data_IF_258788766240
#
_entry.id   IF_258788766240
#
_cell.length_a   1.000
_cell.length_b   1.000
_cell.length_c   1.000
_cell.angle_alpha   90.00
_cell.angle_beta   90.00
_cell.angle_gamma   90.00
#
_symmetry.space_group_name_H-M   'P 1'
#
loop_
_entity.id
_entity.type
_entity.pdbx_description
1 polymer ?
#
# COMPACT_ATOMS: atom_id res chain seq x y z
N UNK A 1 21.54 21.87 0.31
CA UNK A 1 20.55 20.92 1.00
C UNK A 1 20.04 21.18 2.42
N UNK A 2 18.54 21.87 2.81
CA UNK A 2 18.35 21.53 3.49
C UNK A 2 17.90 20.33 4.17
N UNK A 3 18.15 19.74 5.60
CA UNK A 3 18.23 18.56 6.15
C UNK A 3 17.04 18.57 7.09
N UNK A 4 15.86 18.25 6.95
CA UNK A 4 15.12 18.08 7.87
C UNK A 4 15.42 16.92 8.71
N UNK A 5 15.58 17.08 9.46
CA UNK A 5 14.86 15.19 10.55
C UNK A 5 13.59 14.96 11.41
N UNK A 6 13.35 14.12 10.80
CA UNK A 6 11.99 13.48 11.29
C UNK A 6 12.30 12.47 12.53
N UNK A 7 11.83 12.62 13.40
CA UNK A 7 12.03 11.75 14.45
C UNK A 7 10.85 11.41 15.35
N UNK A 8 10.46 9.68 15.35
CA UNK A 8 9.18 9.15 15.68
C UNK A 8 9.75 8.26 16.68
N UNK A 9 8.63 8.51 18.24
CA UNK A 9 8.55 8.03 18.92
C UNK A 9 7.08 7.24 19.74
N UNK A 10 6.98 6.49 20.00
CA UNK A 10 6.24 5.73 20.44
C UNK A 10 6.00 5.88 22.19
N UNK A 11 4.78 6.69 22.28
CA UNK A 11 4.67 7.18 23.77
C UNK A 11 3.96 5.99 24.69
N UNK A 12 3.20 5.34 23.75
CA UNK A 12 1.92 4.70 24.15
C UNK A 12 1.40 3.82 23.06
N UNK A 13 0.18 2.75 23.39
CA UNK A 13 0.07 1.57 22.32
C UNK A 13 -1.62 2.49 21.46
N UNK A 14 -1.64 4.32 22.11
CA UNK A 14 -2.82 4.69 21.46
C UNK A 14 -1.93 6.16 21.55
N UNK A 15 -1.10 6.31 21.50
CA UNK A 15 -0.28 7.83 21.37
C UNK A 15 0.87 7.82 20.17
N UNK A 16 1.42 8.24 19.56
CA UNK A 16 2.84 8.73 19.16
C UNK A 16 3.19 9.85 19.02
N UNK A 17 4.34 10.24 19.15
CA UNK A 17 4.68 11.85 18.87
C UNK A 17 6.07 11.26 17.51
N UNK A 18 5.12 12.80 16.98
CA UNK A 18 5.90 12.99 15.46
C UNK A 18 7.03 14.03 15.64
N UNK A 19 8.13 13.95 15.97
CA UNK A 19 9.17 15.22 15.60
C UNK A 19 9.69 15.61 14.41
N UNK A 20 9.26 17.42 14.27
CA UNK A 20 10.35 17.44 13.36
C UNK A 20 11.29 18.73 13.23
N UNK A 21 12.93 18.51 13.52
CA UNK A 21 13.58 19.61 13.59
C UNK A 21 14.11 19.94 12.24
N UNK A 22 15.02 20.74 12.15
CA UNK A 22 15.72 21.42 10.92
C UNK A 22 16.38 21.96 11.16
N UNK A 23 17.49 22.12 10.25
CA UNK A 23 19.30 22.83 10.61
C UNK A 23 19.38 24.51 11.49
N UNK A 24 18.29 24.94 11.93
CA UNK A 24 18.18 25.70 12.87
C UNK A 24 17.36 25.68 14.05
N UNK A 25 17.33 24.14 14.24
CA UNK A 25 16.84 23.86 15.62
C UNK A 25 15.60 23.94 15.83
N UNK A 26 14.72 24.24 14.99
CA UNK A 26 13.18 24.72 15.18
C UNK A 26 12.97 23.19 15.19
N UNK A 27 12.26 22.97 16.72
CA UNK A 27 11.75 21.22 16.53
C UNK A 27 10.07 21.56 16.62
N UNK A 28 9.10 21.20 16.06
CA UNK A 28 7.71 20.81 16.35
C UNK A 28 7.71 19.38 16.69
N UNK A 29 6.96 19.41 18.31
CA UNK A 29 6.25 17.92 18.24
C UNK A 29 4.96 17.94 18.26
N UNK A 30 4.19 17.07 17.56
CA UNK A 30 2.93 16.73 17.04
C UNK A 30 2.41 14.92 18.31
N UNK A 31 1.70 15.35 19.00
CA UNK A 31 0.81 13.81 19.87
C UNK A 31 -0.42 13.58 18.42
N UNK A 32 -0.35 12.22 18.31
CA UNK A 32 -0.97 11.66 16.87
C UNK A 32 -1.57 11.00 17.84
N UNK A 33 -3.40 10.69 17.97
CA UNK A 33 -4.10 9.41 18.42
C UNK A 33 -4.36 8.48 17.08
N UNK A 34 -4.36 7.02 17.12
CA UNK A 34 -4.60 6.27 16.06
C UNK A 34 -5.46 6.80 15.18
N UNK A 35 -6.37 7.74 15.26
CA UNK A 35 -7.21 8.36 14.07
C UNK A 35 -6.78 9.44 13.29
N UNK A 36 -5.96 10.11 14.07
CA UNK A 36 -5.27 10.67 13.53
C UNK A 36 -3.83 10.25 12.49
N UNK A 37 -3.19 9.65 12.98
CA UNK A 37 -2.50 8.38 12.10
C UNK A 37 -3.02 8.06 10.96
N UNK A 38 -4.35 7.22 11.02
CA UNK A 38 -5.16 6.48 9.99
C UNK A 38 -5.23 7.94 8.82
N UNK A 39 -5.59 8.49 9.51
CA UNK A 39 -5.73 10.23 8.46
C UNK A 39 -4.49 10.65 8.08
N UNK A 40 -3.37 10.49 8.15
CA UNK A 40 -2.46 11.18 8.18
C UNK A 40 -1.66 10.25 7.25
N UNK A 41 -1.86 8.74 7.16
CA UNK A 41 -1.81 7.74 6.08
C UNK A 41 -2.34 8.03 4.84
N UNK A 42 -3.85 7.86 5.29
CA UNK A 42 -4.30 8.00 4.11
C UNK A 42 -3.82 8.97 3.23
N UNK A 43 -3.72 10.33 3.70
CA UNK A 43 -3.40 11.54 3.28
C UNK A 43 -1.83 11.54 2.61
N UNK A 44 -0.60 11.04 2.87
CA UNK A 44 0.55 10.62 2.58
C UNK A 44 0.55 9.87 1.16
N UNK A 45 -0.54 8.45 1.67
CA UNK A 45 -0.50 7.71 0.43
C UNK A 45 -1.28 8.36 -1.05
N UNK A 46 -2.26 9.13 -0.93
CA UNK A 46 -2.59 9.68 -1.64
C UNK A 46 -2.05 10.89 -2.51
N UNK A 47 -0.91 11.49 -1.68
CA UNK A 47 -0.33 12.30 -1.94
C UNK A 47 1.02 11.73 -2.67
N UNK A 48 1.31 10.87 -2.16
CA UNK A 48 2.59 9.68 -2.82
C UNK A 48 2.09 9.27 -4.51
N UNK A 49 1.01 8.96 -4.41
CA UNK A 49 0.41 8.18 -5.53
C UNK A 49 0.57 9.24 -7.06
N UNK A 50 0.54 11.00 -6.73
CA UNK A 50 0.65 12.06 -7.63
C UNK A 50 2.28 12.39 -7.51
N UNK A 51 3.52 11.98 -6.48
CA UNK A 51 4.36 12.49 -6.52
C UNK A 51 5.51 11.46 -7.75
N UNK A 52 7.16 12.33 -7.94
CA UNK A 52 7.71 11.67 -9.38
C UNK A 52 8.96 11.49 -8.19
N UNK A 53 9.55 10.50 -8.51
CA UNK A 53 9.05 9.11 -9.58
C UNK A 53 7.71 8.08 -9.31
N UNK A 54 7.37 7.47 -9.98
CA UNK A 54 6.29 6.72 -9.39
C UNK A 54 6.87 5.93 -8.81
N UNK A 55 5.27 4.95 -8.06
CA UNK A 55 6.25 3.82 -7.28
C UNK A 55 6.03 2.76 -8.11
N UNK A 56 7.43 1.73 -8.32
CA UNK A 56 7.59 1.09 -9.29
C UNK A 56 6.66 -0.16 -9.57
N UNK A 57 6.34 -0.65 -10.88
CA UNK A 57 4.83 -1.35 -10.92
C UNK A 57 5.45 -2.44 -10.64
N UNK A 58 7.13 -2.60 -11.27
CA UNK A 58 8.44 -3.98 -10.72
C UNK A 58 7.82 -4.86 -9.78
N UNK A 59 7.67 -5.77 -9.21
CA UNK A 59 7.45 -6.60 -8.09
C UNK A 59 8.94 -5.92 -7.41
N UNK A 60 9.38 -5.59 -6.28
CA UNK A 60 10.64 -5.96 -5.84
C UNK A 60 10.55 -7.23 -4.96
N UNK A 61 11.89 -7.41 -4.79
CA UNK A 61 12.35 -8.86 -3.97
C UNK A 61 11.80 -8.56 -3.21
N UNK A 62 11.47 -10.10 -3.02
CA UNK A 62 9.76 -10.79 -1.75
C UNK A 62 10.30 -10.47 -0.51
N UNK A 63 12.05 -10.46 -0.58
CA UNK A 63 12.83 -10.21 0.91
C UNK A 63 12.20 -9.01 1.69
N UNK A 64 11.98 -7.81 0.71
CA UNK A 64 11.78 -6.43 1.12
C UNK A 64 10.78 -6.51 1.27
N UNK A 65 9.60 -7.48 0.94
CA UNK A 65 8.10 -6.86 0.82
C UNK A 65 7.60 -7.49 2.55
N UNK A 66 7.04 -6.67 3.00
CA UNK A 66 5.99 -6.84 4.42
C UNK A 66 5.18 -8.21 4.09
N UNK A 67 5.41 -9.21 4.90
CA UNK A 67 4.56 -10.39 4.97
C UNK A 67 3.34 -10.05 5.57
N UNK A 68 2.14 -10.00 5.32
CA UNK A 68 0.66 -10.45 6.04
C UNK A 68 0.49 -12.18 5.98
N UNK A 69 0.49 -12.57 6.96
CA UNK A 69 0.40 -14.00 6.95
C UNK A 69 -1.17 -13.92 7.85
N UNK A 70 -1.92 -14.25 6.89
CA UNK A 70 -3.25 -15.57 6.99
C UNK A 70 -4.58 -13.91 7.08
N UNK A 71 -4.39 -12.96 5.62
CA UNK A 71 -5.12 -11.67 5.49
C UNK A 71 -6.53 -11.92 5.43
N UNK A 72 -7.40 -11.14 6.66
CA UNK A 72 -8.39 -11.03 6.24
C UNK A 72 -9.35 -10.51 4.91
N UNK A 73 -10.08 -11.06 4.14
CA UNK A 73 -10.81 -10.78 2.65
C UNK A 73 -12.05 -10.58 2.99
N UNK A 74 -12.49 -9.89 1.94
CA UNK A 74 -14.31 -10.08 1.63
C UNK A 74 -14.02 -10.19 0.32
N UNK A 75 -15.18 -10.63 -1.05
CA UNK A 75 -15.17 -10.45 -1.85
C UNK A 75 -16.51 -9.73 -2.18
N UNK A 76 -16.71 -8.48 -2.63
CA UNK A 76 -18.07 -8.03 -2.70
C UNK A 76 -18.24 -7.41 -4.02
N UNK A 77 -19.60 -8.16 -4.45
CA UNK A 77 -20.42 -8.03 -6.03
C UNK A 77 -21.21 -7.29 -6.32
N UNK A 78 -21.01 -5.84 -6.38
CA UNK A 78 -22.13 -5.05 -6.63
C UNK A 78 -23.41 -5.23 -7.88
N UNK A 79 -24.47 -4.95 -7.98
CA UNK A 79 -25.34 -5.52 -8.48
C UNK A 79 -25.23 -4.50 -9.68
N UNK A 80 -24.80 -3.36 -9.38
CA UNK A 80 -24.41 -2.13 -10.57
C UNK A 80 -23.66 -2.58 -11.88
N UNK A 81 -22.73 -3.20 -11.14
CA UNK A 81 -21.30 -3.29 -12.10
C UNK A 81 -20.93 -4.82 -12.16
N UNK A 82 -20.53 -5.76 -13.12
CA UNK A 82 -20.10 -6.76 -13.40
C UNK A 82 -18.88 -6.68 -12.88
N UNK A 83 -18.00 -5.56 -12.03
CA UNK A 83 -16.96 -5.97 -11.36
C UNK A 83 -17.08 -6.59 -10.11
N UNK A 84 -15.74 -7.11 -8.98
CA UNK A 84 -15.44 -7.44 -8.27
C UNK A 84 -15.18 -6.29 -7.26
N UNK A 85 -15.52 -5.94 -5.93
CA UNK A 85 -14.56 -5.30 -5.09
C UNK A 85 -13.66 -6.16 -4.45
N UNK A 86 -12.74 -6.63 -4.50
CA UNK A 86 -11.80 -7.85 -3.66
C UNK A 86 -11.26 -6.81 -2.08
N UNK A 87 -11.89 -6.96 -1.48
CA UNK A 87 -10.88 -5.76 0.27
C UNK A 87 -10.23 -6.98 1.10
N UNK A 88 -8.91 -6.17 0.82
CA UNK A 88 -8.30 -7.22 1.99
C UNK A 88 -7.41 -5.92 3.25
N UNK A 89 -7.63 -6.85 4.36
CA UNK A 89 -7.25 -6.15 5.97
C UNK A 89 -5.60 -5.95 5.88
N UNK A 90 -5.31 -5.11 6.01
CA UNK A 90 -3.93 -5.01 6.51
C UNK A 90 -3.63 -3.87 7.89
N UNK A 91 -2.82 -4.42 8.27
CA UNK A 91 -2.58 -4.52 9.56
C UNK A 91 -2.83 -2.98 10.58
N UNK A 92 -1.81 -2.21 9.45
CA UNK A 92 -1.57 -0.89 9.78
C UNK A 92 -1.98 0.20 8.50
N UNK A 93 -2.85 -0.36 7.53
CA UNK A 93 -3.45 0.55 6.46
C UNK A 93 -5.36 0.74 6.18
N UNK A 94 -5.47 -0.48 7.14
CA UNK A 94 -6.78 -0.85 7.53
C UNK A 94 -7.51 -1.88 6.21
N UNK A 95 -8.43 -1.21 5.15
CA UNK A 95 -9.09 -2.10 4.52
C UNK A 95 -8.67 -1.25 3.35
N UNK A 96 -8.28 -2.04 2.11
CA UNK A 96 -7.32 -1.88 1.34
C UNK A 96 -8.96 -2.52 -0.02
N UNK A 97 -8.89 -1.75 -1.05
CA UNK A 97 -10.15 -1.70 -1.68
C UNK A 97 -9.89 -2.24 -3.14
N UNK A 98 -9.70 -2.92 -3.99
CA UNK A 98 -9.40 -3.25 -5.52
C UNK A 98 -10.55 -3.75 -6.60
N UNK A 99 -10.68 -2.67 -7.13
CA UNK A 99 -11.93 -2.94 -8.41
C UNK A 99 -11.31 -4.17 -9.42
N UNK A 100 -11.66 -5.26 -9.35
CA UNK A 100 -11.07 -6.48 -10.41
C UNK A 100 -12.46 -6.17 -11.88
N UNK A 101 -11.87 -6.16 -12.52
CA UNK A 101 -12.99 -5.87 -13.90
C UNK A 101 -12.94 -7.52 -14.21
N UNK A 102 -14.14 -8.39 -14.63
CA UNK A 102 -14.78 -9.70 -14.60
C UNK A 102 -13.37 -10.60 -14.67
N UNK A 103 -12.90 -10.07 -15.95
CA UNK A 103 -11.45 -10.71 -16.85
C UNK A 103 -10.25 -10.90 -16.11
N UNK A 104 -10.11 -9.98 -15.32
CA UNK A 104 -9.06 -9.83 -14.30
C UNK A 104 -9.69 -10.66 -12.84
N UNK A 105 -10.88 -10.45 -12.70
CA UNK A 105 -11.25 -11.51 -11.46
C UNK A 105 -11.13 -13.11 -11.90
N UNK A 106 -11.07 -13.28 -12.90
CA UNK A 106 -11.11 -14.80 -13.40
C UNK A 106 -9.81 -15.35 -13.14
N UNK A 107 -8.85 -14.07 -13.98
CA UNK A 107 -7.50 -14.80 -13.51
C UNK A 107 -6.85 -14.82 -12.95
N UNK A 108 -7.29 -13.93 -12.03
CA UNK A 108 -6.88 -13.95 -10.08
C UNK A 108 -7.32 -15.38 -9.62
N UNK A 109 -8.50 -15.56 -10.01
CA UNK A 109 -9.20 -17.03 -9.25
C UNK A 109 -8.54 -18.15 -9.90
N UNK A 110 -8.43 -18.15 -11.43
CA UNK A 110 -7.50 -19.17 -11.53
C UNK A 110 -6.11 -19.27 -11.04
N UNK A 111 -5.53 -18.39 -10.85
CA UNK A 111 -4.02 -18.08 -10.89
C UNK A 111 -3.92 -18.99 -9.14
N UNK A 112 -4.63 -18.35 -8.38
CA UNK A 112 -5.04 -18.95 -6.73
C UNK A 112 -4.95 -20.19 -6.49
N UNK A 113 -5.56 -20.39 -7.84
CA UNK A 113 -6.06 -22.37 -7.73
C UNK A 113 -5.12 -23.23 -8.28
N UNK A 114 -4.64 -22.68 -9.54
CA UNK A 114 -3.24 -23.18 -10.40
C UNK A 114 -1.89 -23.22 -9.20
N UNK A 115 -1.28 -24.58 -9.46
CA UNK A 115 -0.36 -24.25 -8.59
C UNK A 115 1.23 -24.15 -9.43
N UNK A 116 1.14 -22.56 -10.17
CA UNK A 116 1.75 -22.80 -11.05
C UNK A 116 2.58 -20.98 -10.89
N UNK A 117 3.50 -20.72 -10.88
CA UNK A 117 3.83 -19.56 -10.75
C UNK A 117 3.81 -18.43 -12.21
N UNK A 118 2.98 -18.86 -13.29
CA UNK A 118 3.24 -18.54 -14.66
C UNK A 118 2.59 -17.13 -15.12
N UNK A 119 1.57 -16.83 -14.08
CA UNK A 119 1.46 -15.00 -14.22
C UNK A 119 2.11 -13.88 -13.92
N UNK A 120 3.20 -14.10 -13.18
CA UNK A 120 3.33 -12.35 -12.56
C UNK A 120 4.35 -12.09 -13.96
N UNK A 121 5.18 -13.39 -14.51
CA UNK A 121 6.27 -12.84 -15.06
C UNK A 121 5.62 -12.44 -16.54
N UNK A 122 4.42 -12.30 -17.31
CA UNK A 122 4.10 -11.47 -18.45
C UNK A 122 3.53 -10.37 -17.66
N UNK A 123 3.25 -10.18 -16.51
CA UNK A 123 2.76 -8.74 -16.37
C UNK A 123 4.14 -7.65 -15.66
N UNK A 124 5.08 -8.20 -15.26
CA UNK A 124 6.34 -7.47 -14.84
C UNK A 124 7.02 -6.85 -16.47
N UNK A 125 7.45 -7.93 -17.30
CA UNK A 125 8.01 -7.72 -18.13
C UNK A 125 7.73 -6.52 -18.57
N UNK A 126 7.99 -5.32 -19.15
CA UNK A 126 7.85 -4.11 -20.14
C UNK A 126 7.78 -4.96 -21.29
N UNK A 127 7.27 -4.55 -22.13
CA UNK A 127 7.35 -5.07 -23.78
C UNK A 127 8.17 -5.87 -24.17
N UNK A 128 8.21 -6.56 -25.20
CA UNK A 128 9.18 -7.74 -25.22
C UNK A 128 10.22 -6.84 -26.66
N UNK A 129 11.10 -7.08 -27.47
CA UNK A 129 12.34 -6.76 -27.68
C UNK A 129 11.61 -5.83 -29.02
N UNK A 130 12.08 -4.85 -28.97
CA UNK A 130 12.38 -3.94 -29.90
C UNK A 130 13.02 -4.41 -31.17
N UNK A 131 12.47 -5.05 -32.28
CA UNK A 131 12.79 -4.92 -33.33
C UNK A 131 13.04 -4.06 -34.46
#
# INVERSE_FOLDING_TARGET
>A
MRSTNARLSILSTLELAFELSNDKGSSGKVHLRASEIDSLIARLAQHRATMAPEVPRSLPELEDVGLIHDPVWILHAPAATKDKLLLIRHPGLGWLTFQLPPSEAAKLGHALVSNGPQQIADRLLPNGPLH
#
